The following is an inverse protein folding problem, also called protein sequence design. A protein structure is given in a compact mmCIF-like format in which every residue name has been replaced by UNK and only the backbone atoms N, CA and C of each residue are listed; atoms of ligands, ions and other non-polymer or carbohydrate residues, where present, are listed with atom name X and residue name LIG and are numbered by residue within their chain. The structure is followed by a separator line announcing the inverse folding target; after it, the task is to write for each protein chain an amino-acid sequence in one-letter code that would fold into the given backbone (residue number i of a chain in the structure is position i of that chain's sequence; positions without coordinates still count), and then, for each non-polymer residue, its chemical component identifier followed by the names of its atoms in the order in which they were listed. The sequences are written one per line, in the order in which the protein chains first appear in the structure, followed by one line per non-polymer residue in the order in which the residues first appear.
data_IF_248799280219
#
_entry.id   IF_248799280219
#
_cell.length_a   1.000
_cell.length_b   1.000
_cell.length_c   1.000
_cell.angle_alpha   90.00
_cell.angle_beta   90.00
_cell.angle_gamma   90.00
#
_symmetry.space_group_name_H-M   'P 1'
#
loop_
_entity.id
_entity.type
_entity.pdbx_description
1 polymer ?
#
# COMPACT_ATOMS: atom_id res chain seq x y z
N UNK A 1 -31.56 5.77 -27.59
CA UNK A 1 -30.42 6.01 -26.65
C UNK A 1 -30.54 5.40 -25.51
N UNK A 2 -30.17 4.10 -25.40
CA UNK A 2 -30.33 3.66 -23.70
C UNK A 2 -29.08 3.49 -23.36
N UNK A 3 -29.09 4.35 -22.01
CA UNK A 3 -27.82 4.83 -21.24
C UNK A 3 -27.33 3.56 -20.66
N UNK A 4 -26.34 3.08 -20.65
CA UNK A 4 -25.63 1.68 -20.39
C UNK A 4 -25.16 2.54 -19.14
N UNK A 5 -26.07 2.43 -17.93
CA UNK A 5 -25.60 2.82 -16.83
C UNK A 5 -24.16 1.48 -16.32
N UNK A 6 -23.31 2.29 -16.25
CA UNK A 6 -22.23 1.41 -15.81
C UNK A 6 -22.09 1.44 -14.24
N UNK A 7 -22.43 -0.04 -13.63
CA UNK A 7 -22.42 -0.25 -12.48
C UNK A 7 -20.80 -0.21 -11.62
N UNK A 8 -20.90 0.69 -11.25
CA UNK A 8 -19.77 0.79 -10.37
C UNK A 8 -20.00 0.10 -9.01
N UNK A 9 -19.56 -0.93 -8.98
CA UNK A 9 -19.27 -1.99 -7.95
C UNK A 9 -18.38 -1.05 -7.05
N UNK A 10 -18.64 -1.89 -5.78
CA UNK A 10 -17.47 -1.48 -4.71
C UNK A 10 -15.94 -1.74 -4.91
N UNK A 11 -15.14 -0.76 -5.51
CA UNK A 11 -13.79 -1.58 -5.60
C UNK A 11 -13.56 -2.35 -4.43
N UNK A 12 -13.04 -4.05 -4.96
CA UNK A 12 -13.55 -5.26 -4.26
C UNK A 12 -11.50 -5.16 -3.19
N UNK A 13 -11.97 -5.31 -1.96
CA UNK A 13 -10.93 -5.14 -0.98
C UNK A 13 -9.65 -6.22 -1.85
N UNK A 14 -8.82 -6.00 -1.65
CA UNK A 14 -7.80 -6.41 -1.92
C UNK A 14 -7.20 -7.98 -1.05
N UNK A 15 -7.37 -9.17 -1.31
CA UNK A 15 -7.13 -10.49 -0.96
C UNK A 15 -6.07 -9.92 0.41
N UNK A 16 -6.22 -10.76 1.00
CA UNK A 16 -5.54 -11.02 2.35
C UNK A 16 -3.99 -11.62 2.41
N UNK A 17 -3.99 -12.63 1.17
CA UNK A 17 -2.44 -13.10 1.16
C UNK A 17 -1.73 -12.04 0.07
N UNK A 18 -2.38 -11.31 -0.68
CA UNK A 18 -1.97 -10.29 -1.88
C UNK A 18 -1.43 -9.36 -0.97
N UNK A 19 -1.81 -8.82 -0.16
CA UNK A 19 -1.76 -7.50 1.29
C UNK A 19 -0.57 -8.05 1.59
N UNK A 20 -0.19 -8.87 2.60
CA UNK A 20 0.80 -9.62 3.13
C UNK A 20 1.83 -9.99 1.92
N UNK A 21 1.92 -10.50 0.80
CA UNK A 21 2.87 -10.13 -0.21
C UNK A 21 3.42 -9.13 -0.05
N UNK A 22 2.76 -8.14 -0.24
CA UNK A 22 3.45 -6.87 -0.88
C UNK A 22 4.26 -6.18 0.44
N UNK A 23 3.03 -6.28 1.75
CA UNK A 23 4.01 -5.78 2.35
C UNK A 23 5.73 -6.67 2.91
N UNK A 24 5.21 -7.73 2.41
CA UNK A 24 6.80 -8.74 2.87
C UNK A 24 7.66 -7.97 1.76
N UNK A 25 7.48 -7.68 0.66
CA UNK A 25 8.17 -7.23 -0.47
C UNK A 25 8.63 -5.92 0.28
N UNK A 26 7.87 -4.81 0.72
CA UNK A 26 8.51 -3.71 1.43
C UNK A 26 9.40 -4.01 2.01
N UNK A 27 9.30 -4.45 2.85
CA UNK A 27 10.05 -4.69 4.20
C UNK A 27 11.39 -5.54 3.78
N UNK A 28 11.29 -6.50 2.41
CA UNK A 28 12.77 -6.88 2.06
C UNK A 28 13.76 -5.50 1.10
N UNK A 29 12.91 -5.16 0.20
CA UNK A 29 13.56 -3.48 0.34
C UNK A 29 14.07 -3.22 0.98
N UNK A 30 13.50 -2.31 2.22
CA UNK A 30 13.87 -1.68 3.23
C UNK A 30 15.26 -2.73 4.00
N UNK A 31 15.07 -3.76 4.49
CA UNK A 31 16.34 -4.73 4.67
C UNK A 31 17.64 -4.70 3.64
N UNK A 32 17.21 -4.41 2.71
CA UNK A 32 18.45 -4.00 2.08
C UNK A 32 18.83 -2.63 1.61
N UNK A 33 18.49 -1.70 2.47
CA UNK A 33 18.49 -0.23 2.31
C UNK A 33 17.83 0.72 1.72
N UNK A 34 17.11 -0.35 0.87
CA UNK A 34 16.01 0.89 -0.41
C UNK A 34 15.43 1.29 0.42
N UNK A 35 15.21 2.20 1.65
CA UNK A 35 14.34 2.38 2.29
C UNK A 35 13.06 3.61 1.49
N UNK A 36 14.04 4.04 1.16
CA UNK A 36 13.35 5.34 0.61
C UNK A 36 12.11 4.82 -0.70
N UNK A 37 12.48 3.84 -1.59
CA UNK A 37 11.65 3.03 -2.87
C UNK A 37 10.39 2.81 -2.01
N UNK A 38 10.91 1.29 -0.92
CA UNK A 38 9.91 1.13 0.14
C UNK A 38 8.77 2.16 0.26
N UNK A 39 9.41 3.14 1.03
CA UNK A 39 8.34 4.01 1.82
C UNK A 39 7.49 4.64 0.23
N UNK A 40 7.95 4.98 -0.86
CA UNK A 40 7.47 5.51 -1.88
C UNK A 40 6.53 4.62 -1.85
N UNK A 41 6.80 3.21 -2.61
CA UNK A 41 5.23 2.23 -2.83
C UNK A 41 4.60 1.83 -1.77
N UNK A 42 4.82 2.27 -0.82
CA UNK A 42 4.03 1.96 0.54
C UNK A 42 2.84 3.52 0.58
N UNK A 43 3.36 4.56 0.31
CA UNK A 43 2.71 5.83 0.09
C UNK A 43 1.78 5.55 -0.92
N UNK A 44 2.18 5.29 -2.37
CA UNK A 44 0.99 4.61 -3.65
C UNK A 44 0.12 4.04 -2.97
N UNK A 45 0.70 2.52 -2.06
CA UNK A 45 -0.33 1.37 -2.10
C UNK A 45 -1.49 2.45 -0.80
N UNK A 46 -1.23 3.08 -0.42
CA UNK A 46 -1.81 3.95 1.06
C UNK A 46 -2.93 4.93 0.10
N UNK A 47 -2.73 5.95 -0.72
CA UNK A 47 -3.08 6.33 -1.69
C UNK A 47 -4.32 6.31 -2.62
N UNK A 48 -3.99 4.62 -3.07
CA UNK A 48 -5.08 3.49 -3.86
C UNK A 48 -5.73 3.00 -2.86
N UNK A 49 -5.49 2.85 -1.73
CA UNK A 49 -6.50 2.11 -0.53
C UNK A 49 -7.60 3.23 0.41
N UNK A 50 -7.11 3.94 0.72
CA UNK A 50 -7.33 4.99 1.63
C UNK A 50 -8.93 5.20 1.53
N UNK A 51 -9.68 5.12 -0.01
CA UNK A 51 -11.08 5.04 -0.15
C UNK A 51 -12.07 3.56 0.21
N UNK A 52 -11.04 2.84 0.27
CA UNK A 52 -11.97 1.24 -0.96
C UNK A 52 -11.44 0.20 0.08
N UNK A 53 -10.41 0.45 1.11
CA UNK A 53 -9.89 -1.10 1.88
C UNK A 53 -8.81 -0.11 3.18
N UNK A 54 -10.10 0.40 4.27
CA UNK A 54 -9.52 0.71 4.94
C UNK A 54 -8.43 -0.10 6.14
N UNK A 55 -8.77 -1.02 6.22
CA UNK A 55 -7.87 -1.89 7.02
C UNK A 55 -6.79 -2.21 5.85
N UNK A 56 -6.68 -2.41 5.14
CA UNK A 56 -5.34 -2.52 4.16
C UNK A 56 -4.34 -1.51 4.40
N UNK A 57 -5.07 -0.07 4.11
CA UNK A 57 -4.47 1.06 4.33
C UNK A 57 -3.83 1.54 5.57
N UNK A 58 -4.35 0.95 6.36
CA UNK A 58 -3.81 0.67 7.79
C UNK A 58 -2.17 -0.16 7.83
N UNK A 59 -2.17 -0.91 7.40
CA UNK A 59 -1.36 -2.07 7.22
C UNK A 59 0.10 -1.25 6.67
N UNK A 60 -0.25 -0.69 5.33
CA UNK A 60 0.55 -0.07 4.57
C UNK A 60 1.05 1.80 4.90
N UNK A 61 0.09 2.33 6.00
CA UNK A 61 0.63 3.51 6.59
C UNK A 61 1.17 3.09 7.67
N UNK A 62 1.21 2.19 8.75
CA UNK A 62 1.75 1.73 10.09
C UNK A 62 3.55 1.13 9.62
N UNK A 63 3.40 0.65 7.99
CA UNK A 63 4.87 0.56 7.51
C UNK A 63 5.70 2.00 7.37
N UNK A 64 4.92 2.74 6.48
CA UNK A 64 5.27 4.29 6.33
C UNK A 64 5.63 4.88 7.36
N UNK A 65 4.97 4.76 8.48
CA UNK A 65 5.14 5.14 9.91
C UNK A 65 6.65 4.96 10.24
N UNK A 66 6.59 3.48 10.09
CA UNK A 66 8.14 2.70 11.12
C UNK A 66 9.16 3.18 10.22
N UNK A 67 9.16 3.64 9.15
CA UNK A 67 10.09 3.56 8.08
C UNK A 67 10.40 5.01 7.88
N UNK A 68 9.46 5.55 7.47
CA UNK A 68 10.01 7.19 7.41
C UNK A 68 10.52 7.73 8.24
N UNK A 69 10.82 7.44 9.45
CA UNK A 69 12.11 8.16 10.51
C UNK A 69 13.52 7.57 10.50
N UNK A 70 13.39 6.19 9.74
CA UNK A 70 14.68 5.47 9.20
C UNK A 70 15.66 6.27 8.42
N UNK A 71 16.24 7.29 8.85
CA UNK A 71 17.85 8.00 7.89
C UNK A 71 18.93 6.78 7.80
N UNK A 72 19.00 6.77 6.46
CA UNK A 72 20.17 5.54 6.34
C UNK A 72 21.65 6.19 6.63
N UNK A 73 21.84 5.54 7.69
CA UNK A 73 23.56 5.46 8.17
C UNK A 73 24.20 6.09 7.51
N UNK A 74 25.15 6.94 7.50
CA UNK A 74 25.51 7.70 6.12
C UNK A 74 26.78 6.37 6.07
#
# INVERSE_FOLDING_TARGET
MTAHRVSIDPPEPIPPQLEKLLLESLKALAALGQIEAACRLAGQACAALRENSPTSWKAFNAFLHRYAGQTPDP
#
